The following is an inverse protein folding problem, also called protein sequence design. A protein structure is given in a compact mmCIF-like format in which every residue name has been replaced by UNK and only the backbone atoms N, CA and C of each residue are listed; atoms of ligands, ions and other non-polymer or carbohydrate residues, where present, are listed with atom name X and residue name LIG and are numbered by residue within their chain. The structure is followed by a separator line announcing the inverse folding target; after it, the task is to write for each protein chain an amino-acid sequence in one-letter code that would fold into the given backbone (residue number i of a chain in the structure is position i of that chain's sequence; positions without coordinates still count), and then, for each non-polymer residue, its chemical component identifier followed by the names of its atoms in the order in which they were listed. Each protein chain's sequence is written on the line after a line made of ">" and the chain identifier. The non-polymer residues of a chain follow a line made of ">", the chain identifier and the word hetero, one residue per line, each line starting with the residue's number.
data_IF_573877999256
#
_entry.id   IF_573877999256
#
_cell.length_a   1.000
_cell.length_b   1.000
_cell.length_c   1.000
_cell.angle_alpha   90.00
_cell.angle_beta   90.00
_cell.angle_gamma   90.00
#
_symmetry.space_group_name_H-M   'P 1'
#
loop_
_entity.id
_entity.type
_entity.pdbx_description
1 polymer ?
#
# COMPACT_ATOMS: atom_id res chain seq x y z
N UNK A 1 -30.75 56.58 29.94
CA UNK A 1 -29.75 55.15 30.80
C UNK A 1 -30.04 54.28 30.62
N UNK A 2 -29.15 53.11 30.35
CA UNK A 2 -28.44 52.50 29.72
C UNK A 2 -28.43 51.11 30.39
N UNK A 3 -29.07 50.35 29.19
CA UNK A 3 -28.12 48.36 28.46
C UNK A 3 -28.32 47.37 29.83
N UNK A 4 -29.15 46.61 29.73
CA UNK A 4 -29.65 45.30 29.75
C UNK A 4 -29.75 44.41 28.58
N UNK A 5 -28.82 44.43 28.02
CA UNK A 5 -29.29 43.39 25.96
C UNK A 5 -27.91 42.86 26.34
N UNK A 6 -27.13 41.62 26.82
CA UNK A 6 -25.84 40.94 26.57
C UNK A 6 -25.71 40.18 27.68
N UNK A 7 -26.05 39.16 27.84
CA UNK A 7 -25.52 38.10 28.52
C UNK A 7 -26.97 37.06 28.43
N UNK A 8 -26.34 35.86 27.72
CA UNK A 8 -25.21 35.10 27.89
C UNK A 8 -25.77 33.79 26.50
N UNK A 9 -24.95 34.32 25.28
CA UNK A 9 -24.68 32.86 23.96
C UNK A 9 -23.68 32.77 24.08
N UNK A 10 -23.38 31.90 25.04
CA UNK A 10 -21.70 31.02 24.08
C UNK A 10 -21.80 29.59 25.18
N UNK A 11 -22.55 28.74 24.95
CA UNK A 11 -22.66 27.40 25.73
C UNK A 11 -22.96 26.41 24.91
N UNK A 12 -22.25 26.18 23.64
CA UNK A 12 -22.78 24.80 22.28
C UNK A 12 -21.49 25.08 21.76
N UNK A 13 -19.98 24.34 22.12
CA UNK A 13 -19.00 24.39 21.02
C UNK A 13 -18.10 23.51 22.42
N UNK A 14 -18.87 22.57 22.96
CA UNK A 14 -17.75 21.50 23.40
C UNK A 14 -18.69 20.34 23.25
N UNK A 15 -18.64 19.71 21.98
CA UNK A 15 -19.04 18.64 21.27
C UNK A 15 -17.65 17.56 21.31
N UNK A 16 -17.69 16.78 22.32
CA UNK A 16 -16.43 15.78 22.85
C UNK A 16 -16.28 15.06 20.77
N UNK A 17 -15.30 15.14 20.01
CA UNK A 17 -14.73 14.37 19.44
C UNK A 17 -15.28 12.82 20.18
N UNK A 18 -15.90 12.37 19.86
CA UNK A 18 -16.15 10.88 20.30
C UNK A 18 -15.02 10.32 19.18
N UNK A 19 -13.78 10.13 19.19
CA UNK A 19 -13.12 9.00 18.81
C UNK A 19 -13.93 7.62 19.12
N UNK A 20 -14.87 7.38 17.82
CA UNK A 20 -15.12 6.06 18.20
C UNK A 20 -13.95 5.43 17.35
N UNK A 21 -13.08 4.71 18.57
CA UNK A 21 -12.91 3.39 19.05
C UNK A 21 -13.32 2.17 18.82
N UNK A 22 -14.20 1.95 17.19
CA UNK A 22 -14.61 0.79 16.77
C UNK A 22 -14.09 -0.35 17.18
N UNK A 23 -14.84 -0.96 18.48
CA UNK A 23 -14.32 -2.04 18.54
C UNK A 23 -14.91 -2.80 17.61
N UNK A 24 -14.12 -2.92 16.33
CA UNK A 24 -14.12 -3.78 15.34
C UNK A 24 -14.64 -5.32 15.74
N UNK A 25 -15.47 -6.22 16.14
CA UNK A 25 -16.59 -7.72 16.63
C UNK A 25 -15.92 -7.98 15.06
N UNK A 26 -14.91 -9.30 15.21
CA UNK A 26 -14.31 -9.85 14.52
C UNK A 26 -15.25 -9.93 12.85
N UNK A 27 -15.68 -9.46 12.41
CA UNK A 27 -16.18 -9.74 11.08
C UNK A 27 -15.47 -10.23 10.16
N UNK A 28 -16.14 -11.25 10.03
CA UNK A 28 -15.26 -12.57 8.49
C UNK A 28 -14.77 -11.63 7.49
N UNK A 29 -13.45 -12.10 7.36
CA UNK A 29 -13.08 -11.22 5.81
C UNK A 29 -13.40 -12.24 4.87
N UNK A 30 -14.54 -11.70 3.98
CA UNK A 30 -14.47 -12.45 3.06
C UNK A 30 -13.74 -13.09 2.18
N UNK A 31 -13.57 -14.38 1.99
CA UNK A 31 -12.64 -15.33 1.11
C UNK A 31 -13.19 -16.26 0.12
N UNK A 32 -13.06 -16.10 -1.44
CA UNK A 32 -13.86 -16.99 -2.31
C UNK A 32 -13.46 -17.74 -2.63
N UNK A 33 -14.00 -19.21 -2.57
CA UNK A 33 -13.16 -20.49 -3.36
C UNK A 33 -12.56 -20.31 -4.44
N UNK A 34 -13.16 -19.91 -5.40
CA UNK A 34 -12.66 -19.81 -6.90
C UNK A 34 -11.17 -18.91 -7.09
N UNK A 35 -10.91 -18.04 -6.42
CA UNK A 35 -9.49 -17.18 -5.46
C UNK A 35 -8.37 -18.34 -5.08
N UNK A 36 -9.19 -19.37 -4.36
CA UNK A 36 -8.45 -19.92 -3.25
C UNK A 36 -7.72 -20.84 -4.60
N UNK A 37 -9.28 -21.20 -5.61
CA UNK A 37 -8.56 -22.40 -6.36
C UNK A 37 -7.57 -21.93 -7.52
N UNK A 38 -7.71 -20.56 -7.69
CA UNK A 38 -7.10 -20.11 -8.42
C UNK A 38 -5.35 -19.94 -7.93
N UNK A 39 -5.41 -19.17 -7.00
CA UNK A 39 -4.16 -19.17 -6.11
C UNK A 39 -3.37 -21.23 -6.35
N UNK A 40 -4.20 -22.18 -6.12
CA UNK A 40 -3.43 -23.55 -5.92
C UNK A 40 -2.81 -23.96 -7.71
N UNK A 41 -3.82 -23.26 -8.46
CA UNK A 41 -2.97 -22.69 -9.45
C UNK A 41 -1.73 -22.73 -10.23
N UNK A 42 -1.96 -21.21 -9.66
CA UNK A 42 -0.62 -20.48 -9.38
C UNK A 42 0.55 -20.58 -8.88
N UNK A 43 0.25 -22.24 -7.57
CA UNK A 43 1.39 -22.30 -7.43
C UNK A 43 1.24 -21.26 -5.55
N UNK A 44 0.60 -19.88 -5.39
CA UNK A 44 0.05 -19.29 -4.56
C UNK A 44 -0.22 -20.09 -3.24
N UNK A 45 0.66 -20.12 -1.92
CA UNK A 45 -0.21 -20.75 -0.63
C UNK A 45 -1.05 -19.28 0.38
N UNK A 46 -2.41 -19.23 -0.68
CA UNK A 46 -3.41 -18.05 -0.34
C UNK A 46 -3.50 -18.06 0.80
N UNK A 47 -3.77 -19.03 1.47
CA UNK A 47 -4.60 -19.03 3.10
C UNK A 47 -3.36 -18.92 3.82
N UNK A 48 -1.66 -19.32 3.44
CA UNK A 48 -0.80 -19.23 4.71
C UNK A 48 -0.45 -17.62 4.34
N UNK A 49 -0.02 -16.90 3.74
CA UNK A 49 -0.20 -15.80 2.88
C UNK A 49 -1.63 -15.15 3.59
N UNK A 50 -2.41 -14.91 3.57
CA UNK A 50 -4.06 -14.57 4.08
C UNK A 50 -3.52 -14.22 5.24
N UNK A 51 -3.27 -15.69 6.24
CA UNK A 51 -2.95 -15.62 7.70
C UNK A 51 -1.74 -14.60 8.00
N UNK A 52 -0.65 -14.59 7.19
CA UNK A 52 0.52 -13.76 7.92
C UNK A 52 0.52 -12.62 7.62
N UNK A 53 -0.33 -12.41 6.65
CA UNK A 53 -0.95 -10.43 6.27
C UNK A 53 -1.66 -10.35 7.42
N UNK A 54 -3.00 -10.77 7.50
CA UNK A 54 -3.80 -10.46 8.68
C UNK A 54 -3.25 -10.45 9.92
N UNK A 55 -1.80 -11.04 10.24
CA UNK A 55 -1.54 -10.73 11.43
C UNK A 55 -0.15 -9.72 11.50
N UNK A 56 -0.28 -9.07 10.84
CA UNK A 56 0.58 -8.00 10.23
C UNK A 56 1.74 -7.67 9.63
N UNK A 57 2.43 -9.42 9.03
CA UNK A 57 3.24 -9.34 8.69
C UNK A 57 3.89 -8.44 7.24
N UNK A 58 4.91 -7.70 7.34
CA UNK A 58 4.82 -6.78 6.12
C UNK A 58 5.20 -7.24 4.76
N UNK A 59 6.04 -8.71 4.50
CA UNK A 59 5.78 -9.27 3.71
C UNK A 59 5.15 -9.79 3.23
N UNK A 60 3.88 -10.50 3.93
CA UNK A 60 2.35 -10.91 3.07
C UNK A 60 2.31 -10.01 3.46
N UNK A 61 1.80 -8.96 3.63
CA UNK A 61 0.81 -8.23 3.38
C UNK A 61 1.17 -7.92 1.74
N UNK A 62 2.28 -7.02 1.48
CA UNK A 62 2.67 -6.96 0.15
C UNK A 62 2.76 -8.32 -0.65
N UNK A 63 2.88 -9.42 -0.31
CA UNK A 63 3.00 -10.13 -1.53
C UNK A 63 0.99 -10.75 -1.64
N UNK A 64 0.66 -11.15 -0.69
CA UNK A 64 -0.97 -10.61 -0.67
C UNK A 64 -1.83 -9.62 -1.77
N UNK A 65 -1.62 -8.25 -1.27
CA UNK A 65 -1.54 -7.06 -2.43
C UNK A 65 -1.20 -7.67 -3.92
N UNK A 66 -0.09 -7.87 -4.23
CA UNK A 66 0.18 -8.53 -5.21
C UNK A 66 -0.16 -9.31 -6.23
N UNK A 67 -0.41 -10.49 -5.48
CA UNK A 67 -1.43 -11.50 -6.01
C UNK A 67 -2.93 -11.25 -7.24
N UNK A 68 -2.89 -9.19 -6.74
CA UNK A 68 -3.91 -8.44 -7.89
C UNK A 68 -2.93 -9.14 -9.04
N UNK A 69 -2.23 -9.02 -9.46
CA UNK A 69 -1.30 -8.91 -10.30
C UNK A 69 -1.64 -10.40 -11.31
N UNK A 70 -1.90 -11.40 -10.57
CA UNK A 70 -2.03 -12.99 -10.67
C UNK A 70 -3.54 -13.31 -11.01
N UNK A 71 -4.14 -12.93 -10.58
CA UNK A 71 -5.58 -12.99 -10.99
C UNK A 71 -6.70 -12.04 -11.86
N UNK A 72 -7.40 -12.29 -12.28
CA UNK A 72 -7.98 -11.41 -13.41
C UNK A 72 -9.87 -11.74 -13.31
N UNK A 73 -9.92 -10.54 -13.98
CA UNK A 73 -11.87 -10.33 -14.18
C UNK A 73 -12.60 -10.71 -12.80
N UNK A 74 -13.56 -11.55 -12.72
CA UNK A 74 -14.35 -11.80 -11.71
C UNK A 74 -13.37 -12.12 -10.46
N UNK A 75 -12.46 -13.19 -10.25
CA UNK A 75 -11.74 -13.51 -9.58
C UNK A 75 -10.59 -12.48 -9.31
N UNK A 76 -9.93 -11.43 -9.83
CA UNK A 76 -9.12 -10.42 -9.32
C UNK A 76 -10.09 -9.06 -8.73
N UNK A 77 -11.45 -9.09 -9.26
CA UNK A 77 -12.64 -8.60 -7.92
C UNK A 77 -12.60 -9.23 -6.71
N UNK A 78 -13.22 -10.03 -6.60
CA UNK A 78 -13.05 -11.11 -5.76
C UNK A 78 -11.97 -10.87 -4.04
N UNK A 79 -10.39 -11.35 -5.17
CA UNK A 79 -9.54 -10.80 -4.00
C UNK A 79 -9.60 -9.78 -4.06
N UNK A 80 -9.61 -8.65 -4.69
CA UNK A 80 -9.55 -7.65 -4.06
C UNK A 80 -10.92 -6.64 -2.90
N UNK A 81 -11.69 -7.63 -2.86
CA UNK A 81 -12.73 -7.49 -1.95
C UNK A 81 -12.53 -8.37 -0.42
N UNK A 82 -11.21 -9.16 -0.46
CA UNK A 82 -10.66 -9.74 0.45
C UNK A 82 -9.96 -8.85 0.80
N UNK A 83 -8.70 -8.31 -0.06
CA UNK A 83 -7.95 -7.08 0.13
C UNK A 83 -8.60 -5.99 1.22
N UNK A 84 -9.56 -5.62 0.46
CA UNK A 84 -10.08 -4.43 1.25
C UNK A 84 -10.66 -4.56 2.15
N UNK A 85 -11.33 -5.65 2.74
CA UNK A 85 -12.07 -6.05 3.85
C UNK A 85 -11.00 -6.09 4.96
N UNK A 86 -9.44 -6.40 4.35
CA UNK A 86 -8.64 -6.86 5.66
C UNK A 86 -8.11 -5.45 6.18
N UNK A 87 -8.21 -4.80 5.23
CA UNK A 87 -7.57 -3.54 5.74
C UNK A 87 -7.77 -2.32 7.03
N UNK A 88 -8.49 -2.48 7.19
CA UNK A 88 -9.16 -2.31 8.52
C UNK A 88 -8.87 -3.06 9.97
N UNK A 89 -8.18 -4.00 9.73
CA UNK A 89 -7.66 -5.17 10.90
C UNK A 89 -5.94 -4.80 10.45
N UNK A 90 -5.31 -4.18 9.90
CA UNK A 90 -4.01 -3.97 9.70
C UNK A 90 -3.81 -1.79 10.07
N UNK A 91 -2.48 -1.70 10.43
CA UNK A 91 -2.14 -0.40 10.86
C UNK A 91 -2.30 0.09 9.50
N UNK A 92 -2.48 1.18 8.89
CA UNK A 92 -2.83 1.98 7.53
C UNK A 92 -1.16 2.30 7.23
N UNK A 93 -0.18 2.72 8.60
CA UNK A 93 1.27 3.29 7.68
C UNK A 93 1.85 1.76 7.09
N UNK A 94 1.29 0.79 7.88
CA UNK A 94 1.93 -0.41 7.70
C UNK A 94 1.66 -0.89 6.28
N UNK A 95 0.46 -0.76 6.18
CA UNK A 95 -0.18 -0.87 4.92
C UNK A 95 0.21 -0.15 3.60
N UNK A 96 0.33 0.85 3.66
CA UNK A 96 0.83 2.21 2.82
C UNK A 96 2.56 2.19 2.69
N UNK A 97 3.09 1.45 3.45
CA UNK A 97 4.79 0.99 3.32
C UNK A 97 5.05 0.00 2.57
N UNK A 98 4.29 -1.01 2.33
CA UNK A 98 3.89 -2.07 1.45
C UNK A 98 3.69 -1.43 0.29
N UNK A 99 2.56 -1.12 0.29
CA UNK A 99 2.55 -0.14 -1.34
C UNK A 99 3.24 0.65 -1.48
N UNK A 100 4.42 1.71 -1.43
CA UNK A 100 4.60 2.60 -1.39
C UNK A 100 6.24 2.04 -2.37
N UNK A 101 6.56 0.74 -1.79
CA UNK A 101 7.61 -0.10 -2.55
C UNK A 101 7.09 -0.89 -4.02
N UNK A 102 5.61 -0.88 -4.27
CA UNK A 102 5.81 -1.31 -5.73
C UNK A 102 5.50 -0.84 -6.57
N UNK A 103 5.44 -1.11 -7.73
CA UNK A 103 5.74 -0.78 -9.03
C UNK A 103 4.58 0.10 -9.26
N UNK A 104 4.47 1.99 -10.15
CA UNK A 104 3.04 2.78 -10.13
C UNK A 104 2.02 1.39 -11.31
N UNK A 105 2.27 0.61 -11.95
CA UNK A 105 1.00 0.25 -12.72
C UNK A 105 0.46 -0.72 -11.86
N UNK A 106 0.93 -1.48 -10.95
CA UNK A 106 0.38 -1.92 -9.57
C UNK A 106 0.04 -1.22 -8.85
N UNK A 107 0.12 -0.33 -8.25
CA UNK A 107 -0.79 0.56 -7.39
C UNK A 107 -1.75 1.30 -8.20
N UNK A 108 -1.94 1.79 -9.51
CA UNK A 108 -2.85 1.57 -10.11
C UNK A 108 -3.63 0.60 -10.63
N UNK A 109 -3.62 -0.55 -10.50
CA UNK A 109 -4.57 -1.37 -10.27
C UNK A 109 -4.99 -2.09 -9.12
N UNK A 110 -4.43 -1.64 -8.12
CA UNK A 110 -5.12 -2.30 -7.26
C UNK A 110 -6.15 -0.96 -6.22
N UNK A 111 -5.52 0.24 -6.85
CA UNK A 111 -6.25 1.31 -6.66
C UNK A 111 -7.73 1.32 -7.32
N UNK A 112 -7.67 1.34 -8.92
CA UNK A 112 -8.82 0.77 -9.58
C UNK A 112 -9.87 -0.61 -8.76
N UNK A 113 -8.91 -1.46 -8.35
CA UNK A 113 -9.79 -2.58 -7.83
C UNK A 113 -10.39 -2.39 -6.49
N UNK A 114 -9.48 -1.45 -5.48
CA UNK A 114 -10.25 -1.63 -4.10
C UNK A 114 -11.29 -0.54 -4.53
N UNK A 115 -11.21 0.18 -5.35
CA UNK A 115 -12.73 1.37 -5.66
C UNK A 115 -14.07 0.27 -5.84
N UNK A 116 -13.50 -0.79 -7.16
CA UNK A 116 -14.71 -1.58 -7.42
C UNK A 116 -15.18 -2.35 -6.54
N UNK A 117 -14.20 -2.53 -5.44
CA UNK A 117 -14.53 -3.86 -4.67
C UNK A 117 -15.29 -3.06 -3.39
N UNK A 118 -14.65 -1.80 -3.02
CA UNK A 118 -16.22 -0.77 -2.45
C UNK A 118 -17.48 -1.02 -2.78
N UNK A 119 -17.93 -1.30 -4.37
CA UNK A 119 -19.39 -1.60 -4.97
C UNK A 119 -19.45 -2.84 -4.33
N UNK A 120 -18.88 -3.83 -4.15
CA UNK A 120 -19.42 -5.28 -3.72
C UNK A 120 -19.06 -5.61 -1.84
N UNK A 121 -18.25 -4.43 -1.00
CA UNK A 121 -18.47 -4.92 -0.12
C UNK A 121 -19.43 -4.64 1.08
N UNK A 122 -20.10 -5.32 1.88
CA UNK A 122 -21.37 -5.63 2.55
C UNK A 122 -21.21 -4.73 3.50
N UNK A 123 -19.46 -4.23 4.13
CA UNK A 123 -19.39 -3.63 5.22
C UNK A 123 -19.60 -1.87 4.79
N UNK A 124 -20.64 -1.37 5.67
CA UNK A 124 -20.66 0.17 5.59
C UNK A 124 -19.73 0.88 5.62
N UNK A 125 -18.89 0.72 6.18
CA UNK A 125 -17.31 1.38 6.78
C UNK A 125 -16.59 1.67 5.80
N UNK A 126 -16.21 0.45 4.71
CA UNK A 126 -15.61 0.44 3.96
C UNK A 126 -16.06 1.17 2.52
N UNK A 127 -17.59 1.62 2.52
CA UNK A 127 -18.52 1.65 1.48
C UNK A 127 -17.90 3.49 1.48
N UNK A 128 -17.36 4.22 2.25
CA UNK A 128 -16.48 5.72 2.49
C UNK A 128 -15.13 5.52 1.48
N UNK A 129 -15.05 6.72 0.84
CA UNK A 129 -13.49 6.98 -0.16
C UNK A 129 -12.75 6.41 0.96
N UNK A 130 -11.62 5.68 0.61
CA UNK A 130 -10.33 5.15 1.19
C UNK A 130 -9.79 6.37 1.89
N UNK A 131 -9.22 7.30 1.42
CA UNK A 131 -8.80 8.48 1.83
C UNK A 131 -9.52 9.20 3.01
N UNK A 132 -10.59 8.51 3.65
CA UNK A 132 -11.52 9.17 4.83
C UNK A 132 -10.97 7.91 5.87
N UNK A 133 -11.02 6.56 5.43
CA UNK A 133 -10.51 5.89 6.38
C UNK A 133 -8.91 5.00 6.73
N UNK A 134 -8.06 5.28 5.50
CA UNK A 134 -7.20 5.02 5.05
C UNK A 134 -6.34 6.00 4.57
N UNK A 135 -5.89 7.08 5.23
CA UNK A 135 -5.46 8.31 4.21
C UNK A 135 -3.63 7.91 3.96
N UNK A 136 -2.99 7.26 4.45
CA UNK A 136 -1.83 6.53 4.37
C UNK A 136 -1.86 5.89 3.17
N UNK A 137 -2.43 4.68 3.04
CA UNK A 137 -2.93 3.70 2.16
C UNK A 137 -3.41 4.66 1.02
N UNK A 138 -4.08 5.27 1.00
CA UNK A 138 -4.57 6.36 -0.16
C UNK A 138 -3.05 6.49 -0.70
N UNK A 139 -2.64 7.73 0.08
CA UNK A 139 -1.56 8.50 -0.43
C UNK A 139 -0.23 7.38 -1.21
N UNK A 140 -0.02 6.20 -0.88
CA UNK A 140 0.63 5.34 -1.07
C UNK A 140 0.38 4.90 -2.60
N UNK A 141 -1.27 4.49 -2.87
CA UNK A 141 -1.96 3.95 -3.57
C UNK A 141 -1.89 4.80 -4.74
N UNK A 142 -1.19 6.61 -4.42
CA UNK A 142 -1.66 7.57 -5.87
C UNK A 142 -0.05 7.89 -5.95
N UNK A 143 0.76 6.77 -5.58
CA UNK A 143 2.03 6.82 -5.50
C UNK A 143 3.32 8.34 -4.60
N UNK A 144 2.72 8.06 -3.60
CA UNK A 144 3.40 9.17 -2.89
C UNK A 144 4.39 7.80 -1.74
N UNK A 145 5.23 8.74 -1.33
CA UNK A 145 6.45 7.37 -0.25
C UNK A 145 6.15 7.98 0.73
N UNK A 146 5.04 6.40 1.62
CA UNK A 146 5.10 6.33 2.89
C UNK A 146 5.92 5.46 3.52
N UNK A 147 6.82 6.46 4.84
CA UNK A 147 7.26 5.28 5.73
C UNK A 147 6.34 5.15 7.04
N UNK A 148 6.85 3.78 6.84
CA UNK A 148 5.79 3.20 8.33
C UNK A 148 6.83 3.43 9.66
N UNK A 149 6.39 4.41 10.49
CA UNK A 149 7.28 4.82 11.27
C UNK A 149 7.20 3.49 12.40
N UNK A 150 6.17 2.67 12.67
CA UNK A 150 5.63 1.39 13.50
C UNK A 150 6.61 0.14 12.91
N UNK A 151 7.16 0.44 11.73
CA UNK A 151 8.18 -0.69 11.72
C UNK A 151 9.48 -0.32 11.29
N UNK A 152 10.49 0.54 12.00
CA UNK A 152 11.22 1.05 12.49
C UNK A 152 11.66 0.34 13.66
N UNK A 153 10.56 -0.13 14.82
CA UNK A 153 10.76 -0.61 15.93
C UNK A 153 11.04 -2.53 16.19
N UNK A 154 10.23 -2.84 14.56
CA UNK A 154 10.39 -4.44 14.19
C UNK A 154 11.62 -5.04 13.40
N UNK A 155 12.23 -3.86 12.77
CA UNK A 155 13.63 -3.70 12.62
C UNK A 155 14.82 -4.09 13.11
N UNK A 156 14.46 -4.11 14.72
CA UNK A 156 15.67 -4.16 15.53
C UNK A 156 16.42 -5.25 15.31
N UNK A 157 16.87 -6.12 14.35
CA UNK A 157 17.58 -7.00 14.32
C UNK A 157 18.12 -7.34 12.85
N UNK A 158 18.40 -6.19 12.06
CA UNK A 158 19.31 -6.16 10.68
C UNK A 158 20.31 -5.37 11.39
N UNK A 159 21.30 -5.92 11.43
CA UNK A 159 22.76 -5.40 11.55
C UNK A 159 23.06 -4.79 10.26
N UNK A 160 22.91 -3.40 9.82
CA UNK A 160 23.66 -2.85 8.60
C UNK A 160 25.07 -3.50 8.16
N UNK A 161 25.00 -4.40 7.21
CA UNK A 161 26.43 -4.25 6.71
C UNK A 161 26.79 -2.91 5.99
N UNK A 162 27.44 -2.63 6.51
CA UNK A 162 28.48 -1.46 5.41
C UNK A 162 28.83 -2.05 4.41
N UNK A 163 28.43 -1.04 3.35
CA UNK A 163 29.40 -1.24 2.25
C UNK A 163 30.97 -0.96 2.52
N UNK A 164 31.63 -2.28 2.09
CA UNK A 164 33.41 -2.01 1.68
C UNK A 164 33.66 -0.53 0.65
N UNK A 165 34.27 -0.19 0.99
CA UNK A 165 34.90 0.99 0.17
C UNK A 165 35.45 0.65 -1.47
N UNK A 166 34.52 0.79 -2.05
CA UNK A 166 35.54 0.64 -3.73
C UNK A 166 36.12 2.23 -3.38
N UNK A 167 37.79 1.73 -3.69
CA UNK A 167 38.88 3.10 -3.62
C UNK A 167 38.66 3.67 -5.35
N UNK A 168 38.15 4.69 -5.65
CA UNK A 168 38.63 5.32 -7.25
C UNK A 168 40.02 5.56 -7.01
N UNK A 169 40.76 4.88 -8.48
CA UNK A 169 41.95 4.84 -9.19
C UNK A 169 41.97 6.10 -9.73
N UNK A 170 42.40 7.08 -9.48
CA UNK A 170 42.29 8.36 -10.29
C UNK A 170 43.13 7.81 -11.81
N UNK A 171 42.60 8.26 -13.04
CA UNK A 171 43.40 7.93 -14.04
C UNK A 171 44.55 9.46 -14.45
N UNK A 172 45.36 9.03 -15.14
CA UNK A 172 46.19 9.83 -16.01
C UNK A 172 46.48 9.64 -17.71
N UNK A 173 45.98 10.40 -18.29
CA UNK A 173 45.98 11.14 -19.64
C UNK A 173 47.37 10.29 -20.62
N UNK A 174 46.95 9.77 -21.52
CA UNK A 174 47.16 11.33 -22.91
C UNK A 174 46.87 10.07 -24.07
N UNK A 175 46.23 10.83 -25.13
CA UNK A 175 47.14 11.10 -26.27
C UNK A 175 46.40 10.25 -27.79
N UNK A 176 45.40 10.82 -27.99
CA UNK A 176 44.68 10.77 -29.89
C UNK A 176 45.95 11.71 -30.35
N UNK A 177 46.03 11.44 -31.51
CA UNK A 177 45.23 11.45 -32.95
C UNK A 177 45.95 10.39 -34.04
N UNK A 178 45.09 9.78 -35.35
CA UNK A 178 45.62 10.02 -36.71
C UNK A 178 44.18 8.90 -37.30
N UNK A 179 43.53 10.27 -38.04
CA UNK A 179 42.60 9.63 -38.86
C UNK A 179 43.56 8.59 -39.97
N UNK A 180 42.61 7.72 -41.09
CA UNK A 180 41.99 7.90 -41.87
C UNK A 180 40.67 7.14 -42.77
N UNK A 181 39.92 7.75 -43.62
CA UNK A 181 38.97 7.46 -44.42
C UNK A 181 39.29 6.07 -44.65
N UNK A 182 37.98 5.28 -45.11
CA UNK A 182 38.03 4.48 -46.22
C UNK A 182 36.08 4.57 -46.58
N UNK A 183 35.64 5.41 -47.23
CA UNK A 183 34.36 5.06 -48.24
C UNK A 183 34.94 4.21 -49.16
N UNK A 184 34.20 2.66 -49.65
CA UNK A 184 33.33 2.03 -50.77
C UNK A 184 32.29 1.29 -50.53
N UNK A 185 31.47 1.19 -51.13
CA UNK A 185 30.45 -0.05 -51.65
C UNK A 185 28.78 0.35 -51.93
N UNK A 186 28.48 1.22 -52.25
CA UNK A 186 28.29 0.37 -54.52
C UNK A 186 27.29 -0.42 -54.05
N UNK A 187 26.13 0.16 -55.25
CA UNK A 187 25.02 -0.79 -56.03
C UNK A 187 25.25 -1.61 -56.98
#
# INVERSE_FOLDING_TARGET
>A
MKSLFRALICLCLLSPVMVQAQEVKNEDIQVFPAVVKTAEWANFKYMDVFNKAKSGDPRSIKEFLEFNSVVDGTEGLQHATTCLEMLPFLIDDLVASGISGMKPKMKSLLLSRLQLAQGRTKKEALLKPIQEWAPFTWKALNGERVTCNSCMHMIGGMTQSKPAGMEVKPGAEKSAPAATDTETGKQ
#
